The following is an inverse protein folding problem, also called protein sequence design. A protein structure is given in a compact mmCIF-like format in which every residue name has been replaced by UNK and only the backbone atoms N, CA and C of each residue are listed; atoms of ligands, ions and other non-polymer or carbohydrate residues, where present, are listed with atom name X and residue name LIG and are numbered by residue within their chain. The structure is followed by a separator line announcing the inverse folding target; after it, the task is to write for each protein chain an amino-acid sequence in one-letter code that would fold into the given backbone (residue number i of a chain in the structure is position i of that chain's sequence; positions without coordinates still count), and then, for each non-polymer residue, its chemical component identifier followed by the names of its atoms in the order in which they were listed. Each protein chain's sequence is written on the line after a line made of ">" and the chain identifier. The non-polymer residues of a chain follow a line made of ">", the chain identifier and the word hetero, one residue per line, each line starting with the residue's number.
data_IF_518173480801
#
_entry.id   IF_518173480801
#
_cell.length_a   1.000
_cell.length_b   1.000
_cell.length_c   1.000
_cell.angle_alpha   90.00
_cell.angle_beta   90.00
_cell.angle_gamma   90.00
#
_symmetry.space_group_name_H-M   'P 1'
#
loop_
_entity.id
_entity.type
_entity.pdbx_description
1 polymer ?
#
# COMPACT_ATOMS: atom_id res chain seq x y z
N UNK A 1 13.76 12.19 1.52
CA UNK A 1 14.98 10.99 1.67
C UNK A 1 14.13 10.58 3.33
N UNK A 2 14.45 9.12 3.42
CA UNK A 2 13.88 8.75 4.62
C UNK A 2 15.24 8.27 4.96
N UNK A 3 16.18 9.03 6.18
CA UNK A 3 17.62 8.62 6.45
C UNK A 3 17.53 8.15 7.87
N UNK A 4 17.74 6.73 8.11
CA UNK A 4 17.83 6.01 9.45
C UNK A 4 16.99 4.94 9.84
N UNK A 5 17.73 3.82 9.75
CA UNK A 5 17.14 2.41 10.66
C UNK A 5 16.24 2.26 11.54
N UNK A 6 15.23 1.89 11.30
CA UNK A 6 13.84 2.58 12.53
C UNK A 6 13.13 3.48 12.55
N UNK A 7 13.13 4.44 11.67
CA UNK A 7 11.89 5.29 11.46
C UNK A 7 11.04 5.40 10.45
N UNK A 8 10.22 5.22 10.63
CA UNK A 8 8.95 5.36 10.14
C UNK A 8 8.83 6.60 8.46
N UNK A 9 8.55 7.66 9.63
CA UNK A 9 8.72 8.70 8.71
C UNK A 9 10.07 9.62 8.78
N UNK A 10 10.55 10.03 7.55
CA UNK A 10 11.62 10.96 7.77
C UNK A 10 10.84 12.12 8.07
N UNK A 11 12.74 13.46 8.60
CA UNK A 11 12.35 14.56 8.88
C UNK A 11 11.43 15.53 8.69
N UNK A 12 10.83 15.56 6.96
CA UNK A 12 10.28 16.49 6.54
C UNK A 12 8.29 16.11 6.79
N UNK A 13 8.88 14.30 6.72
CA UNK A 13 7.48 14.18 6.95
C UNK A 13 6.69 13.92 8.17
N UNK A 14 7.61 13.75 9.06
CA UNK A 14 7.62 14.46 10.60
C UNK A 14 7.11 15.88 10.91
N UNK A 15 7.99 16.76 9.87
CA UNK A 15 6.95 18.16 10.15
C UNK A 15 5.82 18.53 9.64
N UNK A 16 5.80 17.68 8.38
CA UNK A 16 4.21 17.56 7.62
C UNK A 16 3.05 17.31 8.59
N UNK A 17 3.44 16.01 9.59
CA UNK A 17 2.30 15.16 10.25
C UNK A 17 2.25 16.26 11.53
N UNK A 18 3.34 17.01 12.09
CA UNK A 18 3.02 18.23 13.17
C UNK A 18 2.02 19.55 12.35
N UNK A 19 2.74 19.76 11.13
CA UNK A 19 2.06 20.60 10.61
C UNK A 19 3.61 22.21 10.94
N UNK A 20 3.80 22.48 9.97
CA UNK A 20 5.14 23.56 9.70
C UNK A 20 4.98 24.53 10.45
N UNK A 21 3.78 25.25 10.23
CA UNK A 21 3.99 26.34 10.96
C UNK A 21 3.83 26.05 13.01
N UNK A 22 3.13 25.46 12.77
CA UNK A 22 3.46 24.52 14.68
C UNK A 22 4.74 24.29 15.03
N UNK A 23 5.28 23.35 14.07
CA UNK A 23 6.75 22.96 14.54
C UNK A 23 7.22 24.57 14.38
N UNK A 24 7.44 25.59 13.66
CA UNK A 24 7.91 26.62 14.15
C UNK A 24 7.89 27.56 14.66
N UNK A 25 6.75 27.41 15.36
CA UNK A 25 6.35 28.81 16.43
C UNK A 25 6.82 27.58 17.91
N UNK A 26 7.02 26.07 17.58
CA UNK A 26 7.50 25.68 18.84
C UNK A 26 8.60 25.64 19.31
N UNK A 27 9.13 25.27 17.49
CA UNK A 27 11.08 25.78 18.01
C UNK A 27 11.44 27.01 18.30
N UNK A 28 10.85 28.37 18.12
CA UNK A 28 11.00 29.50 18.53
C UNK A 28 10.47 29.47 19.66
N UNK A 29 9.59 28.81 20.31
CA UNK A 29 9.46 28.98 21.88
C UNK A 29 10.60 28.50 22.81
N UNK A 30 10.99 27.27 22.00
CA UNK A 30 12.05 26.69 22.67
C UNK A 30 13.67 27.11 22.62
N UNK A 31 13.92 28.25 21.59
CA UNK A 31 14.82 29.18 21.59
C UNK A 31 15.84 28.22 20.26
N UNK A 32 14.78 27.31 19.59
CA UNK A 32 15.98 26.86 18.35
C UNK A 32 15.94 27.36 17.28
N UNK A 33 16.85 27.51 16.51
CA UNK A 33 17.05 27.82 15.35
C UNK A 33 16.05 27.33 14.19
N UNK A 34 15.18 28.52 13.66
CA UNK A 34 14.66 27.82 12.58
C UNK A 34 15.80 27.53 10.82
N UNK A 35 15.97 27.18 9.82
CA UNK A 35 16.47 27.33 8.84
C UNK A 35 15.48 28.96 7.96
N UNK A 36 16.06 29.69 7.33
CA UNK A 36 15.41 30.82 7.10
C UNK A 36 14.38 30.66 5.76
N UNK A 37 14.83 29.64 4.66
CA UNK A 37 14.14 28.74 3.60
C UNK A 37 12.93 28.10 3.98
N UNK A 38 12.56 27.85 5.05
CA UNK A 38 11.50 27.27 5.80
C UNK A 38 10.66 28.12 6.38
N UNK A 39 10.74 29.43 6.70
CA UNK A 39 10.02 30.40 7.20
C UNK A 39 10.00 31.20 5.64
N UNK A 40 10.49 30.97 5.10
CA UNK A 40 10.06 31.66 3.03
C UNK A 40 9.22 31.09 2.48
N UNK A 41 9.24 29.90 3.10
CA UNK A 41 8.36 28.64 2.41
C UNK A 41 6.99 29.09 2.49
N UNK A 42 6.80 29.23 4.11
CA UNK A 42 5.38 29.22 5.04
C UNK A 42 4.67 30.38 4.40
N UNK A 43 5.75 31.90 4.35
CA UNK A 43 5.16 33.05 3.99
C UNK A 43 4.97 33.48 2.89
N UNK A 44 5.47 32.61 1.96
CA UNK A 44 4.86 32.01 0.14
C UNK A 44 3.67 31.08 0.33
N UNK A 45 3.14 30.95 1.61
CA UNK A 45 1.98 30.37 1.46
C UNK A 45 2.23 28.56 1.63
N UNK A 46 3.27 28.06 1.28
CA UNK A 46 3.02 26.84 1.29
C UNK A 46 3.52 25.84 2.81
N UNK A 47 2.59 25.27 3.10
CA UNK A 47 2.07 25.10 4.37
C UNK A 47 2.83 23.39 4.57
N UNK A 48 3.09 22.79 3.53
CA UNK A 48 3.68 21.47 3.52
C UNK A 48 5.07 21.27 2.58
N UNK A 49 5.58 20.36 3.12
CA UNK A 49 7.21 19.63 1.96
C UNK A 49 6.46 19.18 1.31
N UNK A 50 5.59 18.37 1.39
CA UNK A 50 5.28 16.93 0.59
C UNK A 50 3.48 17.61 0.33
N UNK A 51 3.41 17.20 -1.44
CA UNK A 51 2.06 17.33 -1.73
C UNK A 51 1.64 16.20 -2.45
N UNK A 52 0.65 15.20 -2.36
CA UNK A 52 0.03 14.39 -3.13
C UNK A 52 -1.03 15.17 -4.06
N UNK A 53 -0.71 15.37 -5.58
CA UNK A 53 -1.79 15.54 -6.02
C UNK A 53 -2.00 14.80 -7.41
N UNK A 54 -3.18 13.63 -7.54
CA UNK A 54 -3.65 12.74 -8.23
C UNK A 54 -2.76 11.40 -7.97
N UNK A 55 -2.56 11.65 -6.91
CA UNK A 55 -1.31 10.48 -6.21
C UNK A 55 0.08 10.69 -6.85
N UNK A 56 0.66 11.60 -6.90
CA UNK A 56 2.11 11.49 -7.59
C UNK A 56 2.71 12.54 -6.25
N UNK A 57 3.47 12.18 -5.93
CA UNK A 57 4.11 12.97 -4.83
C UNK A 57 5.22 14.22 -5.63
N UNK A 58 4.95 14.83 -4.77
CA UNK A 58 5.49 16.33 -5.26
C UNK A 58 6.16 16.85 -3.95
N UNK A 59 7.27 17.52 -4.02
CA UNK A 59 8.45 17.77 -2.89
C UNK A 59 8.67 19.47 -3.16
N UNK A 60 8.53 20.13 -2.07
CA UNK A 60 8.39 21.94 -2.08
C UNK A 60 10.67 21.93 -2.56
N UNK A 61 10.97 22.63 -3.47
CA UNK A 61 12.32 23.09 -3.73
C UNK A 61 12.05 24.03 -4.34
N UNK A 62 13.11 25.22 -3.96
CA UNK A 62 13.17 26.51 -4.72
C UNK A 62 12.27 27.42 -4.46
N UNK A 63 10.82 27.38 -4.07
CA UNK A 63 9.69 27.86 -4.14
C UNK A 63 8.74 27.52 -5.02
N UNK A 64 8.92 26.37 -5.61
CA UNK A 64 7.78 25.53 -6.16
C UNK A 64 8.18 23.91 -6.03
N UNK A 65 6.49 23.29 -6.05
CA UNK A 65 6.49 21.94 -5.56
C UNK A 65 6.99 21.37 -7.16
N UNK A 66 8.36 20.58 -7.22
CA UNK A 66 8.50 19.89 -7.92
C UNK A 66 7.93 17.92 -8.09
N UNK A 67 7.51 17.65 -8.94
CA UNK A 67 6.72 16.25 -8.72
C UNK A 67 8.33 15.30 -8.36
N UNK A 68 8.46 14.83 -7.61
CA UNK A 68 9.33 13.31 -7.17
C UNK A 68 9.43 12.15 -8.24
N UNK A 69 10.66 12.25 -8.45
CA UNK A 69 11.02 11.59 -9.49
C UNK A 69 10.50 9.74 -9.14
N UNK A 70 9.67 9.44 -9.93
CA UNK A 70 9.29 7.78 -9.88
C UNK A 70 10.17 7.00 -10.43
N UNK A 71 10.61 6.02 -9.75
CA UNK A 71 11.37 4.89 -11.09
C UNK A 71 10.16 4.49 -11.64
N UNK A 72 10.35 4.36 -12.92
CA UNK A 72 9.48 3.90 -14.23
C UNK A 72 9.15 1.85 -13.84
N UNK A 73 10.35 1.38 -13.24
CA UNK A 73 10.19 0.57 -12.70
C UNK A 73 9.48 -0.40 -11.38
N UNK A 74 9.24 1.27 -10.16
CA UNK A 74 8.81 0.58 -9.53
C UNK A 74 7.21 1.18 -9.26
N UNK A 75 6.28 0.20 -8.90
CA UNK A 75 4.65 -0.20 -8.67
C UNK A 75 4.77 0.22 -7.80
N UNK A 76 3.71 1.83 -7.04
CA UNK A 76 3.11 1.90 -6.28
C UNK A 76 1.82 1.37 -6.33
N UNK A 77 1.14 0.64 -5.70
CA UNK A 77 -0.16 0.42 -5.54
C UNK A 77 -1.50 0.77 -5.43
N UNK A 78 -1.03 2.15 -4.16
CA UNK A 78 -1.97 2.64 -3.68
C UNK A 78 -2.46 3.84 -4.92
N UNK A 79 -0.88 4.72 -5.92
CA UNK A 79 -1.23 5.60 -6.80
C UNK A 79 -1.95 4.42 -7.62
N UNK A 80 -1.75 3.50 -8.17
CA UNK A 80 -2.02 2.51 -9.30
C UNK A 80 -3.76 2.58 -9.17
N UNK A 81 -4.01 2.40 -7.87
CA UNK A 81 -5.43 1.73 -7.66
C UNK A 81 -6.45 3.00 -7.75
N UNK A 82 -6.17 4.54 -7.37
CA UNK A 82 -6.63 5.63 -7.98
C UNK A 82 -6.83 5.94 -9.13
N UNK A 83 -5.77 5.62 -10.03
CA UNK A 83 -5.79 5.93 -11.47
C UNK A 83 -6.94 5.08 -12.18
N UNK A 84 -6.35 3.25 -11.64
CA UNK A 84 -7.10 2.64 -12.87
C UNK A 84 -8.30 2.37 -11.93
N UNK A 85 -8.28 2.48 -10.66
CA UNK A 85 -9.23 1.51 -10.55
C UNK A 85 -9.14 -0.20 -9.85
N UNK A 86 -10.44 -0.34 -9.23
CA UNK A 86 -10.18 -1.90 -8.75
C UNK A 86 -11.15 -3.02 -9.54
N UNK A 87 -10.49 -3.95 -10.11
CA UNK A 87 -11.75 -4.40 -10.97
C UNK A 87 -12.28 -5.42 -9.68
N UNK A 88 -12.06 -6.12 -9.17
CA UNK A 88 -13.01 -6.26 -8.10
C UNK A 88 -12.09 -6.33 -6.39
N UNK A 89 -12.59 -6.56 -5.34
CA UNK A 89 -11.97 -6.53 -4.07
C UNK A 89 -13.37 -6.83 -3.18
N UNK A 90 -12.95 -7.61 -2.44
CA UNK A 90 -13.46 -7.79 -0.93
C UNK A 90 -12.65 -7.42 0.78
N UNK A 91 -12.90 -8.32 2.25
CA UNK A 91 -12.08 -7.98 2.88
C UNK A 91 -10.24 -8.74 2.69
N UNK A 92 -10.09 -9.46 1.71
CA UNK A 92 -8.83 -10.11 2.44
C UNK A 92 -8.16 -9.80 1.02
N UNK A 93 -8.48 -9.11 -0.10
CA UNK A 93 -7.62 -9.36 -1.35
C UNK A 93 -8.04 -8.49 -2.08
N UNK A 94 -7.39 -7.70 -3.20
CA UNK A 94 -8.00 -6.69 -4.53
C UNK A 94 -7.30 -7.14 -5.61
N UNK A 95 -8.40 -7.41 -6.91
CA UNK A 95 -7.36 -7.62 -8.34
C UNK A 95 -7.44 -6.32 -8.83
N UNK A 96 -6.07 -6.41 -9.55
CA UNK A 96 -6.18 -4.83 -10.36
C UNK A 96 -5.41 -5.21 -11.64
N UNK A 97 -5.72 -4.26 -12.52
CA UNK A 97 -4.96 -4.12 -14.08
C UNK A 97 -3.86 -3.28 -13.83
N UNK A 98 -2.18 -4.17 -14.02
CA UNK A 98 -0.70 -3.62 -14.03
C UNK A 98 -0.44 -2.88 -15.20
N UNK A 99 -1.32 -3.31 -16.07
CA UNK A 99 -1.40 -2.93 -17.86
C UNK A 99 -0.12 -3.80 -18.51
N UNK A 100 -0.22 -3.94 -19.77
CA UNK A 100 0.43 -4.74 -20.26
C UNK A 100 -0.53 -5.93 -20.69
N UNK A 101 -2.16 -6.43 -20.28
CA UNK A 101 -2.46 -7.70 -19.65
C UNK A 101 -1.48 -8.45 -19.14
N UNK A 102 -1.35 -8.02 -17.79
CA UNK A 102 -1.27 -8.48 -16.36
C UNK A 102 -2.16 -8.00 -15.00
N UNK A 103 -2.29 -9.07 -14.36
CA UNK A 103 -3.35 -8.48 -13.18
C UNK A 103 -2.57 -8.48 -11.76
N UNK A 104 -2.53 -7.97 -11.18
CA UNK A 104 -2.21 -8.35 -9.88
C UNK A 104 -3.41 -8.47 -9.08
N UNK A 105 -3.55 -9.45 -8.18
CA UNK A 105 -4.12 -10.34 -6.96
C UNK A 105 -3.63 -9.62 -5.80
N UNK A 106 -4.03 -8.58 -5.11
CA UNK A 106 -3.35 -7.88 -3.75
C UNK A 106 -3.72 -8.51 -2.28
N UNK A 107 -2.43 -9.23 -1.88
CA UNK A 107 -3.52 -9.42 -0.33
C UNK A 107 -3.42 -8.13 0.71
N UNK A 108 -4.63 -8.19 1.36
CA UNK A 108 -4.49 -6.88 2.26
C UNK A 108 -5.12 -7.78 3.32
N UNK A 109 -5.60 -8.85 3.67
CA UNK A 109 -6.55 -9.03 4.96
C UNK A 109 -5.05 -8.77 6.31
N UNK A 110 -5.38 -9.35 7.60
CA UNK A 110 -4.78 -9.19 8.55
C UNK A 110 -3.24 -10.30 8.43
N UNK A 111 -2.40 -9.64 8.31
CA UNK A 111 -0.96 -10.55 7.96
C UNK A 111 -1.28 -11.46 7.12
N UNK A 112 -2.06 -11.10 5.80
CA UNK A 112 -2.24 -11.62 4.57
C UNK A 112 -2.53 -13.13 5.13
N UNK A 113 -3.08 -13.64 5.63
CA UNK A 113 -3.70 -14.99 6.05
C UNK A 113 -4.32 -15.73 5.63
N UNK A 114 -4.68 -16.91 4.88
CA UNK A 114 -4.88 -17.07 3.56
C UNK A 114 -6.42 -18.13 4.39
N UNK A 115 -7.69 -17.00 3.93
CA UNK A 115 -9.14 -17.50 4.62
C UNK A 115 -9.34 -17.83 3.42
N UNK A 116 -10.97 -17.64 3.98
CA UNK A 116 -11.68 -17.58 2.86
C UNK A 116 -12.24 -16.60 1.49
N UNK A 117 -12.32 -15.30 2.46
CA UNK A 117 -12.23 -13.98 1.70
C UNK A 117 -10.73 -14.09 0.17
N UNK A 118 -9.40 -14.51 0.64
CA UNK A 118 -8.31 -14.68 -0.07
C UNK A 118 -8.75 -15.89 -1.00
N UNK A 119 -9.39 -16.82 -0.63
CA UNK A 119 -9.31 -18.06 -1.78
C UNK A 119 -10.81 -17.83 -2.08
N UNK A 120 -11.81 -16.89 -2.32
CA UNK A 120 -12.55 -16.25 -3.04
C UNK A 120 -11.68 -15.60 -3.84
N UNK A 121 -11.40 -14.46 -4.18
CA UNK A 121 -10.22 -13.64 -4.95
C UNK A 121 -9.71 -14.52 -5.71
N UNK A 122 -9.14 -15.64 -5.20
CA UNK A 122 -8.16 -16.02 -6.15
C UNK A 122 -8.89 -16.98 -6.90
N UNK A 123 -9.91 -17.67 -7.13
CA UNK A 123 -10.54 -18.26 -7.71
C UNK A 123 -11.62 -17.70 -8.95
N UNK A 124 -11.88 -16.07 -8.39
CA UNK A 124 -12.18 -15.07 -9.03
C UNK A 124 -11.22 -14.65 -9.98
N UNK A 125 -9.95 -14.29 -9.90
CA UNK A 125 -8.69 -14.00 -10.30
C UNK A 125 -8.17 -14.92 -11.23
N UNK A 126 -8.61 -16.17 -10.99
CA UNK A 126 -7.65 -17.18 -11.86
C UNK A 126 -8.76 -17.02 -13.54
N UNK A 127 -10.02 -17.23 -12.86
CA UNK A 127 -11.43 -17.38 -13.79
C UNK A 127 -11.03 -16.09 -14.78
N UNK A 128 -10.78 -14.92 -14.02
CA UNK A 128 -11.00 -13.15 -15.10
C UNK A 128 -9.18 -13.67 -16.11
N UNK A 129 -8.22 -13.77 -15.40
CA UNK A 129 -7.19 -14.22 -16.23
C UNK A 129 -6.77 -14.61 -17.28
N UNK A 130 -7.69 -16.04 -16.96
CA UNK A 130 -7.49 -17.02 -18.45
C UNK A 130 -8.37 -16.28 -19.46
N UNK A 131 -9.29 -15.52 -19.24
CA UNK A 131 -10.50 -14.98 -20.17
C UNK A 131 -9.98 -13.27 -20.39
N UNK A 132 -9.09 -12.82 -19.60
CA UNK A 132 -9.34 -11.36 -20.00
C UNK A 132 -7.58 -10.65 -20.17
N UNK A 133 -6.52 -11.42 -19.64
CA UNK A 133 -5.31 -10.97 -19.33
C UNK A 133 -4.16 -12.57 -19.41
N UNK A 134 -2.93 -12.08 -19.74
CA UNK A 134 -1.66 -13.29 -19.99
C UNK A 134 -1.31 -13.30 -18.99
N UNK A 135 -1.23 -12.99 -17.80
CA UNK A 135 -1.17 -13.30 -16.56
C UNK A 135 -1.06 -12.98 -14.90
N UNK A 136 -1.13 -13.75 -14.41
CA UNK A 136 -1.31 -13.34 -12.77
C UNK A 136 -0.20 -13.15 -12.09
N UNK A 137 -0.09 -11.82 -11.57
CA UNK A 137 0.90 -11.62 -10.23
C UNK A 137 0.32 -11.36 -8.83
N UNK A 138 0.61 -12.49 -7.79
CA UNK A 138 0.23 -12.10 -6.54
C UNK A 138 1.32 -11.74 -5.65
N UNK A 139 0.82 -10.89 -4.92
CA UNK A 139 1.82 -9.90 -4.58
C UNK A 139 1.06 -8.79 -3.35
N UNK A 140 1.58 -8.25 -2.20
CA UNK A 140 1.21 -7.07 -1.96
C UNK A 140 2.69 -6.21 -1.69
N UNK A 141 2.17 -4.78 -1.03
CA UNK A 141 3.07 -3.90 -0.45
C UNK A 141 2.99 -3.56 0.80
N UNK A 142 2.65 -5.01 1.60
CA UNK A 142 2.89 -5.26 3.02
C UNK A 142 4.02 -5.74 3.85
N UNK A 143 4.37 -5.98 4.78
CA UNK A 143 5.51 -6.47 5.83
C UNK A 143 5.40 -7.55 5.26
N UNK A 144 4.66 -8.53 5.48
CA UNK A 144 4.91 -9.93 5.09
C UNK A 144 3.97 -10.61 3.54
N UNK A 145 4.63 -11.21 3.32
CA UNK A 145 3.50 -11.66 1.97
C UNK A 145 2.35 -12.78 1.95
N UNK A 146 2.33 -13.53 3.02
CA UNK A 146 1.60 -14.24 3.51
C UNK A 146 2.38 -14.84 5.16
N UNK A 147 1.65 -15.09 5.95
CA UNK A 147 1.46 -15.91 7.24
C UNK A 147 1.30 -17.58 6.92
N UNK A 148 0.42 -17.77 6.22
CA UNK A 148 0.20 -18.77 5.53
C UNK A 148 -1.45 -19.38 6.20
N UNK A 149 -2.10 -20.35 6.47
CA UNK A 149 -3.09 -20.56 7.01
C UNK A 149 -3.59 -19.64 8.10
N UNK A 150 -5.26 -19.69 8.12
CA UNK A 150 -5.21 -18.80 9.54
C UNK A 150 -5.64 -20.19 10.39
N UNK A 151 -5.33 -20.29 11.55
CA UNK A 151 -5.31 -21.03 12.09
C UNK A 151 -6.77 -20.98 13.06
N UNK A 152 -6.79 -19.97 13.26
CA UNK A 152 -8.35 -20.28 14.06
C UNK A 152 -9.51 -20.50 13.22
N UNK A 153 -9.56 -20.35 11.73
CA UNK A 153 -10.35 -20.90 10.87
C UNK A 153 -9.53 -22.59 10.69
N UNK A 154 -8.81 -22.68 10.99
CA UNK A 154 -8.51 -24.45 10.84
C UNK A 154 -9.20 -25.20 12.03
N UNK A 155 -8.94 -24.29 13.51
CA UNK A 155 -9.97 -24.63 14.65
C UNK A 155 -10.91 -24.94 14.38
N UNK A 156 -11.82 -24.14 14.14
CA UNK A 156 -13.42 -23.71 14.00
C UNK A 156 -13.56 -24.66 12.68
N UNK A 157 -13.33 -25.19 11.83
CA UNK A 157 -13.48 -26.33 10.80
C UNK A 157 -13.23 -27.52 11.11
N UNK A 158 -12.05 -27.49 12.00
CA UNK A 158 -11.77 -29.02 13.14
C UNK A 158 -13.05 -28.87 14.48
N UNK A 159 -13.84 -28.14 14.66
CA UNK A 159 -15.12 -28.31 15.69
C UNK A 159 -15.77 -28.76 15.24
N UNK A 160 -16.06 -27.93 13.99
CA UNK A 160 -17.23 -28.55 13.02
C UNK A 160 -17.13 -29.81 12.28
N UNK A 161 -16.39 -30.23 12.50
CA UNK A 161 -16.16 -31.99 11.46
C UNK A 161 -16.06 -31.55 10.12
N UNK A 162 -15.76 -30.32 9.53
CA UNK A 162 -15.63 -29.58 8.29
C UNK A 162 -13.84 -29.11 7.86
N UNK A 163 -13.00 -30.24 8.46
CA UNK A 163 -11.67 -30.23 8.03
C UNK A 163 -11.47 -30.37 6.63
N UNK A 164 -11.81 -31.29 5.87
CA UNK A 164 -12.18 -31.87 4.80
C UNK A 164 -12.07 -30.77 3.56
N UNK A 165 -13.25 -30.18 4.14
CA UNK A 165 -13.49 -28.47 2.86
C UNK A 165 -12.12 -27.69 2.87
N UNK A 166 -11.34 -27.69 4.05
CA UNK A 166 -10.59 -27.07 3.67
C UNK A 166 -8.95 -27.56 3.32
N UNK A 167 -9.05 -28.79 2.90
CA UNK A 167 -8.02 -29.64 2.59
C UNK A 167 -8.82 -29.80 1.11
N UNK A 168 -9.26 -29.89 0.91
CA UNK A 168 -10.02 -29.97 -0.46
C UNK A 168 -9.99 -28.09 -1.47
N UNK A 169 -10.20 -27.15 -0.49
CA UNK A 169 -10.34 -26.04 -1.17
C UNK A 169 -8.57 -25.62 -0.95
N UNK A 170 -7.80 -25.94 -0.08
CA UNK A 170 -6.32 -26.03 -0.26
C UNK A 170 -5.85 -26.84 -1.48
N UNK A 171 -6.17 -27.74 -1.64
CA UNK A 171 -5.45 -29.01 -2.47
C UNK A 171 -5.94 -28.81 -4.35
N UNK A 172 -7.58 -27.82 -4.45
CA UNK A 172 -8.11 -27.07 -5.57
C UNK A 172 -7.07 -25.68 -5.76
N UNK A 173 -6.87 -25.56 -5.11
CA UNK A 173 -5.56 -23.83 -5.25
C UNK A 173 -4.41 -24.44 -5.74
N UNK A 174 -4.03 -25.18 -5.13
CA UNK A 174 -2.74 -25.68 -5.55
C UNK A 174 -2.88 -26.43 -7.05
N UNK A 175 -3.78 -27.13 -7.78
CA UNK A 175 -3.74 -27.30 -9.01
C UNK A 175 -3.97 -26.58 -10.11
N UNK A 176 -4.87 -25.26 -9.61
CA UNK A 176 -5.41 -24.20 -10.47
C UNK A 176 -3.91 -23.26 -10.65
N UNK A 177 -2.79 -23.26 -10.03
CA UNK A 177 -1.69 -22.51 -10.15
C UNK A 177 -1.13 -23.11 -11.20
#
# INVERSE_FOLDING_TARGET
>A
MKWGFGWEMGPFEAWDALGVEKAISKMESEGKTVPAWVKEMVEKGFTSFYKEEDGRLSYYHNGEYVAAEENPKAINLKHLKKQKGVIKKNGGASLIDLGDGIALLEFHSHSNSIGPDILQMINFAIDEVEKNYKGLVIGNQGKNFSVGANLAMILMEAQDDNIWILIWSFANFSRRL
#
